data_IF_764017352795
#
_entry.id   IF_764017352795
#
_cell.length_a   1.000
_cell.length_b   1.000
_cell.length_c   1.000
_cell.angle_alpha   90.00
_cell.angle_beta   90.00
_cell.angle_gamma   90.00
#
_symmetry.space_group_name_H-M   'P 1'
#
loop_
_entity.id
_entity.type
_entity.pdbx_description
1 polymer ?
#
# COMPACT_ATOMS: atom_id res chain seq x y z
N UNK A 1 -9.44 -0.56 39.61
CA UNK A 1 -10.43 0.16 39.02
C UNK A 1 -10.42 -0.49 37.67
N UNK A 2 -10.09 -1.96 36.93
CA UNK A 2 -9.71 -2.78 35.86
C UNK A 2 -10.64 -3.36 35.31
N UNK A 3 -11.96 -2.15 34.44
CA UNK A 3 -12.79 -2.81 33.98
C UNK A 3 -12.81 -2.40 32.78
N UNK A 4 -12.51 -2.62 31.27
CA UNK A 4 -13.19 -2.65 30.13
C UNK A 4 -12.58 -2.69 28.84
N UNK A 5 -11.78 -3.51 28.78
CA UNK A 5 -11.44 -4.56 27.53
C UNK A 5 -11.69 -5.77 27.26
N UNK A 6 -13.11 -6.46 27.61
CA UNK A 6 -12.94 -7.49 26.82
C UNK A 6 -13.63 -7.36 25.89
N UNK A 7 -12.98 -7.11 24.51
CA UNK A 7 -13.46 -7.36 23.25
C UNK A 7 -12.05 -8.08 22.38
N UNK A 8 -11.96 -9.36 22.63
CA UNK A 8 -11.32 -10.38 22.09
C UNK A 8 -11.99 -10.42 20.33
N UNK A 9 -12.01 -9.48 19.56
CA UNK A 9 -12.30 -9.04 18.06
C UNK A 9 -10.78 -9.41 18.08
N UNK A 10 -10.43 -10.32 17.52
CA UNK A 10 -8.77 -9.94 16.49
C UNK A 10 -9.14 -9.35 15.96
N UNK A 11 -8.46 -8.16 16.12
CA UNK A 11 -8.33 -6.65 15.11
C UNK A 11 -7.40 -6.84 14.14
N UNK A 12 -8.01 -6.82 12.77
CA UNK A 12 -7.03 -7.24 11.76
C UNK A 12 -6.23 -5.95 11.13
N UNK A 13 -5.47 -6.35 11.17
CA UNK A 13 -3.85 -5.63 11.10
C UNK A 13 -3.27 -5.81 9.63
N UNK A 14 -2.77 -4.65 8.55
CA UNK A 14 -2.01 -4.37 7.52
C UNK A 14 -1.32 -3.86 7.38
N UNK A 15 -0.47 -4.02 6.85
CA UNK A 15 1.24 -3.19 6.12
C UNK A 15 0.74 -2.27 4.92
N UNK A 16 0.65 -1.54 4.84
CA UNK A 16 0.63 -0.08 3.45
C UNK A 16 2.14 0.49 3.41
N UNK A 17 2.41 0.22 2.03
CA UNK A 17 3.68 0.94 2.02
C UNK A 17 3.41 2.06 0.14
N UNK A 18 3.49 3.06 0.46
CA UNK A 18 3.28 3.88 -0.27
C UNK A 18 4.83 4.34 -1.10
N UNK A 19 4.96 4.14 -2.89
CA UNK A 19 6.15 4.12 -2.80
C UNK A 19 6.28 5.19 -3.99
N UNK A 20 7.05 6.73 -3.62
CA UNK A 20 7.21 7.51 -5.09
C UNK A 20 8.56 7.73 -5.33
N UNK A 21 8.62 8.85 -6.15
CA UNK A 21 10.20 8.90 -6.36
C UNK A 21 11.18 9.21 -5.81
N UNK A 22 10.77 9.79 -4.35
CA UNK A 22 11.86 10.51 -3.33
C UNK A 22 11.27 10.04 -2.14
N UNK A 23 10.09 9.32 -2.05
CA UNK A 23 9.82 8.58 -0.66
C UNK A 23 9.34 7.54 -0.70
N UNK A 24 9.82 6.36 0.46
CA UNK A 24 8.41 5.16 0.45
C UNK A 24 7.99 5.42 1.80
N UNK A 25 7.22 5.33 2.22
CA UNK A 25 6.60 5.19 3.35
C UNK A 25 5.99 4.11 3.72
N UNK A 26 5.60 3.58 5.05
CA UNK A 26 4.75 3.00 5.58
C UNK A 26 3.71 3.06 6.84
N UNK A 27 3.06 2.18 6.86
CA UNK A 27 2.09 2.28 7.82
C UNK A 27 1.19 1.07 8.12
N UNK A 28 1.11 0.89 9.54
CA UNK A 28 0.35 -0.02 10.01
C UNK A 28 -1.54 0.34 10.50
N UNK A 29 -2.50 -0.37 9.21
CA UNK A 29 -3.65 0.38 9.26
C UNK A 29 -4.23 -0.89 9.82
N UNK A 30 -5.67 -0.06 10.47
CA UNK A 30 -6.97 -1.43 11.32
C UNK A 30 -7.90 -1.54 10.35
N UNK A 31 -8.75 -2.14 10.56
CA UNK A 31 -10.04 -2.68 9.83
C UNK A 31 -10.66 -1.49 9.70
N UNK A 32 -10.66 -0.44 10.34
CA UNK A 32 -11.68 0.90 10.53
C UNK A 32 -10.95 2.11 9.23
N UNK A 33 -9.46 2.18 8.96
CA UNK A 33 -8.60 2.50 8.39
C UNK A 33 -7.89 3.62 9.10
N UNK A 34 -7.82 3.16 10.15
CA UNK A 34 -6.88 4.15 11.35
C UNK A 34 -5.34 3.69 11.07
N UNK A 35 -4.61 4.19 10.90
CA UNK A 35 -3.15 4.73 11.09
C UNK A 35 -2.06 4.50 12.04
N UNK A 36 -1.90 3.42 12.86
CA UNK A 36 -1.81 3.38 14.16
C UNK A 36 -0.29 3.38 14.58
N UNK A 37 0.56 3.42 13.19
CA UNK A 37 2.21 3.32 13.23
C UNK A 37 2.61 3.91 11.82
N UNK A 38 3.88 4.52 11.68
CA UNK A 38 4.41 4.81 10.61
C UNK A 38 5.92 5.14 10.71
N UNK A 39 6.57 4.49 9.38
CA UNK A 39 7.99 4.66 9.30
C UNK A 39 8.10 5.25 7.70
N UNK A 40 9.52 6.12 7.53
CA UNK A 40 9.73 6.43 5.67
C UNK A 40 10.84 6.42 5.67
N UNK A 41 11.33 6.22 4.50
CA UNK A 41 12.87 6.13 4.47
C UNK A 41 13.05 7.42 2.76
N UNK A 42 13.67 7.51 2.35
CA UNK A 42 14.46 8.30 1.01
C UNK A 42 14.23 7.18 -0.11
N UNK A 43 13.58 7.77 -1.23
CA UNK A 43 13.61 6.68 -2.16
C UNK A 43 15.06 6.68 -3.36
N UNK A 44 15.85 5.50 -3.46
CA UNK A 44 16.83 5.42 -4.27
C UNK A 44 16.47 5.01 -5.42
N UNK A 45 15.72 6.25 -6.19
CA UNK A 45 14.56 6.08 -7.57
C UNK A 45 15.56 5.75 -8.69
N UNK A 46 16.83 5.55 -9.42
CA UNK A 46 18.05 5.55 -10.01
C UNK A 46 18.20 3.78 -9.76
N UNK A 47 18.61 3.81 -8.29
CA UNK A 47 18.63 2.43 -8.22
C UNK A 47 17.67 0.98 -8.27
N UNK A 48 16.83 0.27 -8.54
CA UNK A 48 15.78 -0.83 -8.28
C UNK A 48 15.70 -1.25 -7.50
N UNK A 49 17.17 -2.30 -7.43
CA UNK A 49 17.03 -3.30 -6.16
C UNK A 49 17.21 -2.19 -5.01
N UNK A 50 17.60 -1.22 -4.67
CA UNK A 50 17.61 -0.20 -3.44
C UNK A 50 16.50 -0.02 -3.18
N UNK A 51 15.82 0.52 -4.26
CA UNK A 51 14.30 0.70 -3.94
C UNK A 51 13.65 -0.38 -3.42
N UNK A 52 13.73 -1.13 -3.98
CA UNK A 52 13.10 -2.45 -3.29
C UNK A 52 13.38 -3.08 -2.22
N UNK A 53 14.83 -2.78 -2.00
CA UNK A 53 15.48 -3.22 -0.70
C UNK A 53 14.80 -2.21 0.40
N UNK A 54 14.54 -1.09 0.31
CA UNK A 54 13.63 0.01 0.89
C UNK A 54 12.89 -0.53 1.71
N UNK A 55 11.80 -0.81 0.39
CA UNK A 55 10.42 -1.18 0.79
C UNK A 55 10.24 -2.37 1.56
N UNK A 56 11.48 -3.48 1.49
CA UNK A 56 11.36 -4.56 2.71
C UNK A 56 11.81 -3.95 3.43
N UNK A 57 12.64 -2.92 3.88
CA UNK A 57 13.70 -2.87 5.14
C UNK A 57 12.17 -1.69 5.88
N UNK A 58 11.08 -1.32 5.27
CA UNK A 58 10.38 -0.46 5.84
C UNK A 58 9.19 -1.46 5.97
N UNK A 59 8.90 -2.26 4.95
CA UNK A 59 7.75 -3.38 5.36
C UNK A 59 7.93 -4.12 6.65
N UNK A 60 9.46 -4.72 6.85
CA UNK A 60 9.99 -5.75 7.84
C UNK A 60 10.18 -5.11 9.70
N UNK A 61 9.95 -3.34 9.48
CA UNK A 61 10.49 -2.86 10.73
C UNK A 61 8.81 -2.89 11.35
N UNK A 62 7.78 -2.57 10.35
CA UNK A 62 6.67 -2.56 10.84
C UNK A 62 5.85 -3.93 11.11
N UNK A 63 6.13 -5.12 10.39
CA UNK A 63 5.64 -6.28 10.85
C UNK A 63 6.39 -7.17 11.93
N UNK A 64 7.80 -6.52 12.23
CA UNK A 64 8.35 -6.86 13.40
C UNK A 64 7.92 -6.27 14.70
N UNK A 65 7.21 -4.67 14.67
CA UNK A 65 7.01 -4.07 15.66
C UNK A 65 5.05 -4.49 15.79
N UNK A 66 4.72 -5.12 14.74
CA UNK A 66 3.51 -5.64 14.67
C UNK A 66 2.74 -6.86 14.34
N UNK A 67 3.55 -7.42 14.64
CA UNK A 67 3.53 -9.44 14.41
C UNK A 67 2.09 -9.58 13.79
N UNK A 68 1.46 -8.98 14.72
CA UNK A 68 -0.25 -9.52 14.24
C UNK A 68 -0.51 -8.81 12.66
N UNK A 69 -0.03 -8.17 12.14
CA UNK A 69 -0.43 -7.86 11.05
C UNK A 69 0.01 -9.02 9.32
N UNK A 70 -1.13 -8.88 8.85
CA UNK A 70 -1.53 -10.24 7.83
C UNK A 70 -1.25 -10.29 6.56
N UNK A 71 -0.61 -8.88 6.31
CA UNK A 71 -0.48 -8.69 4.82
C UNK A 71 -0.04 -7.58 4.49
N UNK A 72 0.77 -6.95 3.35
CA UNK A 72 1.62 -6.19 2.93
C UNK A 72 0.88 -5.77 2.04
N UNK A 73 0.42 -4.19 1.40
CA UNK A 73 -0.20 -3.73 0.13
C UNK A 73 0.70 -2.55 -0.26
N UNK A 74 1.38 -2.29 -1.35
CA UNK A 74 2.09 -1.75 -1.52
C UNK A 74 1.75 -1.15 -2.99
N UNK A 75 1.55 0.46 -2.49
CA UNK A 75 1.15 1.46 -3.56
C UNK A 75 2.09 2.18 -4.79
N UNK A 76 1.89 1.88 -5.73
CA UNK A 76 3.61 2.77 -5.70
C UNK A 76 2.83 3.40 -7.51
N UNK A 77 3.82 4.83 -7.21
CA UNK A 77 3.19 5.81 -8.84
C UNK A 77 3.67 5.27 -10.48
N UNK A 78 3.45 4.18 -10.72
CA UNK A 78 3.50 3.00 -11.42
C UNK A 78 2.34 2.67 -12.48
N UNK A 79 2.65 1.94 -13.62
CA UNK A 79 2.31 0.91 -14.41
C UNK A 79 1.83 -0.62 -13.63
N UNK A 80 1.19 -0.74 -13.35
CA UNK A 80 0.86 -2.32 -12.59
C UNK A 80 0.15 -3.54 -13.66
N UNK A 81 0.85 -4.27 -13.44
CA UNK A 81 0.06 -5.69 -14.24
C UNK A 81 -1.38 -5.98 -14.03
N UNK A 82 -2.17 -6.50 -14.80
CA UNK A 82 -3.39 -6.67 -14.16
C UNK A 82 -3.33 -8.07 -12.99
N UNK A 83 -2.50 -9.01 -12.28
CA UNK A 83 -2.10 -10.12 -11.48
C UNK A 83 -1.78 -9.43 -10.29
N UNK A 84 -1.47 -7.67 -10.18
CA UNK A 84 -0.70 -6.92 -9.38
C UNK A 84 0.60 -7.31 -8.87
N UNK A 85 1.62 -7.98 -9.52
CA UNK A 85 2.58 -8.47 -8.88
C UNK A 85 3.70 -8.16 -9.77
N UNK A 86 3.61 -7.27 -10.94
CA UNK A 86 4.65 -6.74 -11.75
C UNK A 86 4.76 -5.23 -11.88
N UNK A 87 5.31 -4.60 -11.59
CA UNK A 87 5.33 -2.90 -12.05
C UNK A 87 6.33 -2.83 -13.47
N UNK A 88 5.06 -2.75 -14.57
CA UNK A 88 5.98 -2.87 -16.04
C UNK A 88 6.50 -1.53 -15.98
N UNK A 89 6.39 -0.37 -15.82
CA UNK A 89 6.52 0.45 -16.04
C UNK A 89 6.62 2.04 -14.81
N UNK A 90 7.62 2.56 -14.31
CA UNK A 90 7.26 3.80 -13.08
C UNK A 90 7.72 4.98 -13.94
N UNK A 91 7.49 6.12 -14.00
CA UNK A 91 8.06 7.34 -14.25
C UNK A 91 9.18 7.86 -14.00
N UNK A 92 9.21 7.95 -12.38
CA UNK A 92 9.58 8.58 -11.18
C UNK A 92 10.98 7.09 -10.72
N UNK A 93 11.01 6.40 -10.84
CA UNK A 93 11.36 5.23 -10.76
C UNK A 93 12.22 4.37 -11.91
N UNK A 94 13.25 3.80 -11.60
CA UNK A 94 14.04 3.14 -12.61
C UNK A 94 13.68 2.17 -13.11
N UNK A 95 12.26 1.13 -11.98
CA UNK A 95 12.03 0.02 -13.07
C UNK A 95 11.49 -0.23 -14.05
N UNK A 96 11.46 -1.88 -14.61
CA UNK A 96 10.77 -1.68 -15.73
C UNK A 96 10.58 -3.20 -15.92
N UNK A 97 9.51 -3.99 -15.66
CA UNK A 97 9.31 -5.35 -15.63
C UNK A 97 9.70 -5.75 -14.10
N UNK A 98 9.60 -5.02 -13.43
CA UNK A 98 9.97 -5.49 -11.89
C UNK A 98 9.19 -6.38 -11.42
N UNK A 99 9.33 -7.62 -11.22
CA UNK A 99 8.65 -8.26 -10.14
C UNK A 99 8.12 -8.17 -8.82
N UNK A 100 7.76 -6.93 -8.36
CA UNK A 100 7.81 -6.33 -6.83
C UNK A 100 7.05 -7.15 -5.70
N UNK A 101 6.06 -7.57 -6.34
CA UNK A 101 5.00 -8.83 -5.43
C UNK A 101 5.91 -9.74 -5.07
N UNK A 102 6.48 -10.50 -5.85
CA UNK A 102 7.13 -11.82 -5.55
C UNK A 102 8.50 -11.95 -4.59
N UNK A 103 9.24 -10.78 -4.76
CA UNK A 103 10.51 -10.08 -4.71
C UNK A 103 9.99 -9.10 -2.97
N UNK A 104 9.00 -8.76 -2.93
CA UNK A 104 9.16 -8.45 -1.56
C UNK A 104 8.23 -9.27 -0.63
N UNK A 105 7.46 -10.64 -1.09
CA UNK A 105 6.82 -11.39 -0.17
C UNK A 105 7.91 -12.45 0.41
N UNK A 106 8.98 -12.74 -0.78
CA UNK A 106 10.19 -13.27 0.37
C UNK A 106 10.45 -13.11 1.12
N UNK A 107 10.77 -11.73 1.42
CA UNK A 107 11.45 -11.23 2.23
C UNK A 107 10.67 -10.15 3.42
N UNK A 108 9.44 -10.49 3.46
CA UNK A 108 8.43 -10.46 4.52
C UNK A 108 7.85 -11.55 5.27
N UNK A 109 7.86 -12.52 4.75
CA UNK A 109 7.02 -13.51 5.11
C UNK A 109 5.67 -13.29 5.28
N UNK A 110 5.16 -12.80 4.02
CA UNK A 110 3.16 -12.01 4.49
C UNK A 110 3.31 -11.93 3.54
N UNK A 111 1.69 -12.04 3.59
CA UNK A 111 1.29 -11.76 1.59
C UNK A 111 1.14 -10.57 1.15
N UNK A 112 1.52 -10.38 -0.47
CA UNK A 112 2.02 -9.08 -0.44
C UNK A 112 1.18 -8.33 -2.25
N UNK A 113 0.77 -7.45 -1.62
CA UNK A 113 -0.16 -7.02 -3.71
C UNK A 113 0.53 -5.62 -3.46
N UNK A 114 0.68 -5.32 -4.89
CA UNK A 114 1.31 -4.34 -5.67
C UNK A 114 -0.09 -3.34 -6.34
N UNK A 115 -0.53 -2.68 -6.13
CA UNK A 115 -1.38 -1.52 -6.94
C UNK A 115 -0.91 -0.07 -7.42
N UNK A 116 -1.70 0.35 -8.12
CA UNK A 116 -1.52 1.83 -8.73
C UNK A 116 -1.32 2.43 -7.95
N UNK A 117 -0.69 3.88 -7.11
CA UNK A 117 -1.00 4.73 -6.00
C UNK A 117 -1.99 5.14 -6.30
N UNK A 118 -2.86 5.73 -7.05
CA UNK A 118 -4.15 6.74 -7.36
C UNK A 118 -5.40 5.49 -6.94
N UNK A 119 -5.08 4.23 -7.66
CA UNK A 119 -5.79 3.24 -7.66
C UNK A 119 -6.08 2.75 -6.11
N UNK A 120 -4.96 2.42 -5.47
CA UNK A 120 -4.96 2.74 -3.68
C UNK A 120 -5.88 3.78 -3.28
N UNK A 121 -5.41 4.89 -3.37
CA UNK A 121 -6.45 6.14 -2.81
C UNK A 121 -7.89 5.87 -3.08
N UNK A 122 -8.00 5.71 -4.46
CA UNK A 122 -9.32 5.37 -4.45
C UNK A 122 -10.01 4.65 -4.35
N UNK A 123 -9.57 3.24 -3.39
CA UNK A 123 -9.90 2.46 -2.60
C UNK A 123 -10.24 2.41 -1.21
N UNK A 124 -8.85 3.55 -0.90
CA UNK A 124 -9.37 3.60 0.47
C UNK A 124 -10.07 4.87 0.63
N UNK A 125 -10.33 6.01 -0.13
CA UNK A 125 -11.78 6.88 -0.22
C UNK A 125 -12.80 6.02 -0.10
N UNK A 126 -12.94 4.80 -1.18
CA UNK A 126 -13.74 4.16 -1.06
C UNK A 126 -14.50 3.54 0.27
N UNK A 127 -13.42 2.43 1.01
CA UNK A 127 -13.45 2.10 2.18
C UNK A 127 -13.72 3.01 3.39
N UNK A 128 -12.54 3.77 3.35
CA UNK A 128 -12.90 4.58 4.88
C UNK A 128 -13.04 6.53 5.04
N UNK A 129 -13.12 6.97 3.82
CA UNK A 129 -13.63 8.23 3.75
C UNK A 129 -14.54 8.76 2.35
N UNK A 130 -14.55 10.05 1.77
CA UNK A 130 -15.39 10.19 1.27
C UNK A 130 -16.56 9.75 0.11
N UNK A 131 -16.05 8.45 0.24
CA UNK A 131 -17.35 7.28 -0.77
C UNK A 131 -17.71 6.47 0.11
N UNK A 132 -17.53 6.74 1.06
CA UNK A 132 -18.33 5.23 2.10
C UNK A 132 -19.70 5.76 1.74
N UNK A 133 -20.12 4.05 1.33
CA UNK A 133 -21.80 3.99 1.15
C UNK A 133 -21.76 4.08 -0.07
N UNK A 134 -21.40 4.83 -0.90
CA UNK A 134 -21.33 4.88 -2.29
C UNK A 134 -21.03 3.44 -2.96
N UNK A 135 -21.88 3.22 -3.85
CA UNK A 135 -22.23 1.95 -5.42
C UNK A 135 -20.29 2.58 -6.38
N UNK A 136 -20.32 4.14 -6.22
CA UNK A 136 -19.69 4.28 -7.26
C UNK A 136 -18.77 5.68 -7.08
N UNK A 137 -17.23 5.11 -7.90
CA UNK A 137 -16.27 6.59 -6.91
C UNK A 137 -15.89 6.22 -8.05
N UNK A 138 -15.67 7.94 -8.48
CA UNK A 138 -14.19 8.17 -9.38
C UNK A 138 -13.25 9.18 -8.40
N UNK A 139 -11.84 9.18 -8.23
CA UNK A 139 -11.10 9.55 -7.30
C UNK A 139 -10.40 10.19 -8.11
N UNK A 140 -10.08 11.77 -7.92
CA UNK A 140 -8.63 12.13 -9.09
C UNK A 140 -7.52 12.53 -8.24
N UNK A 141 -6.25 12.30 -8.00
CA UNK A 141 -5.10 12.62 -7.48
C UNK A 141 -4.33 14.16 -8.30
N UNK A 142 -4.43 15.11 -7.71
CA UNK A 142 -3.42 16.03 -8.13
C UNK A 142 -2.30 16.43 -7.28
N UNK A 143 -0.56 16.18 -7.87
CA UNK A 143 0.16 16.24 -7.21
C UNK A 143 1.19 16.58 -7.98
N UNK A 144 2.44 15.74 -7.83
CA UNK A 144 3.79 15.92 -8.97
C UNK A 144 2.88 15.43 -10.27
N UNK A 145 1.83 14.70 -10.40
CA UNK A 145 1.14 14.15 -11.73
C UNK A 145 -0.33 14.06 -11.22
N UNK A 146 -1.18 13.90 -12.46
CA UNK A 146 -2.22 13.50 -11.99
C UNK A 146 -2.74 12.14 -12.40
N UNK A 147 -3.23 11.77 -11.23
CA UNK A 147 -3.88 10.21 -11.01
C UNK A 147 -5.00 10.28 -10.61
N UNK A 148 -5.48 9.10 -11.59
CA UNK A 148 -7.13 8.40 -10.77
C UNK A 148 -7.59 6.86 -10.73
N UNK A 149 -8.64 6.82 -9.94
CA UNK A 149 -9.29 5.19 -9.36
C UNK A 149 -10.41 5.77 -9.38
N UNK A 150 -11.14 4.45 -10.42
CA UNK A 150 -12.72 4.07 -10.10
C UNK A 150 -12.50 3.39 -9.12
N UNK A 151 -14.00 3.16 -8.74
CA UNK A 151 -14.78 1.86 -7.79
C UNK A 151 -16.49 1.94 -8.79
N UNK A 152 -16.38 1.01 -8.98
CA UNK A 152 -17.71 0.53 -9.49
C UNK A 152 -18.48 -0.77 -8.76
N UNK A 153 -19.62 -0.62 -8.43
CA UNK A 153 -20.09 -1.58 -7.27
C UNK A 153 -19.57 -2.59 -6.97
N UNK A 154 -18.66 -1.56 -6.07
CA UNK A 154 -18.07 -2.28 -4.74
C UNK A 154 -16.42 -2.75 -5.25
N UNK A 155 -16.08 -2.81 -6.33
CA UNK A 155 -15.03 -3.06 -7.09
C UNK A 155 -13.99 -1.82 -8.11
N UNK A 156 -12.97 -2.00 -7.56
CA UNK A 156 -11.56 -1.18 -8.55
C UNK A 156 -11.55 -1.99 -9.71
N UNK A 157 -11.65 -0.42 -10.35
CA UNK A 157 -11.85 -0.99 -11.87
C UNK A 157 -9.77 -0.90 -12.18
N UNK A 158 -9.44 -1.19 -13.12
CA UNK A 158 -7.99 -1.14 -13.82
C UNK A 158 -7.78 -1.60 -14.66
#
# INVERSE_FOLDING_TARGET
MSELYEGTGSVTLTIGVDVGGTKVAGGVVDEHGTVLASNRRDTPAEDPAGTRDTIVEVAAELAREFPQATAVGIGAAAWIDAPGATVLFAPNLAWRDEPLRDAVAELVDLPVVVENDANAAAWAEFRFGAGRGESRLVCVTLGTGIGGGIVLDGRLER
#
